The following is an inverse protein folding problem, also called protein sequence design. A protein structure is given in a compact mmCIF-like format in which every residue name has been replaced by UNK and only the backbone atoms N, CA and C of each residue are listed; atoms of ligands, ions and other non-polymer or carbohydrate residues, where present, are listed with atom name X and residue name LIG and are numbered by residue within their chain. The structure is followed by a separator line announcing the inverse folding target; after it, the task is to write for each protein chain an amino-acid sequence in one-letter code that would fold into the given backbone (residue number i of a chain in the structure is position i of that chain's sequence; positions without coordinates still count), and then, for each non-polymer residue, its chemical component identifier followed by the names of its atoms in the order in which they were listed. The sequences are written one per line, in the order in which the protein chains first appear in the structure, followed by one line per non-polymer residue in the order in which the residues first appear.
data_IF_542736124504
#
_entry.id   IF_542736124504
#
_cell.length_a   1.000
_cell.length_b   1.000
_cell.length_c   1.000
_cell.angle_alpha   90.00
_cell.angle_beta   90.00
_cell.angle_gamma   90.00
#
_symmetry.space_group_name_H-M   'P 1'
#
loop_
_entity.id
_entity.type
_entity.pdbx_description
1 polymer ?
#
# COMPACT_ATOMS: atom_id res chain seq x y z
N UNK A 1 62.45 24.37 -10.29
CA UNK A 1 61.54 24.82 -11.31
C UNK A 1 61.01 26.79 -10.26
N UNK A 2 61.40 27.42 -10.17
CA UNK A 2 60.73 28.78 -9.48
C UNK A 2 59.76 28.67 -9.92
N UNK A 3 58.52 29.07 -9.08
CA UNK A 3 57.19 29.11 -9.95
C UNK A 3 57.03 30.58 -9.06
N UNK A 4 56.75 31.56 -10.07
CA UNK A 4 56.25 33.07 -9.27
C UNK A 4 55.53 33.11 -8.69
N UNK A 5 55.41 34.08 -7.28
CA UNK A 5 54.71 33.60 -6.11
C UNK A 5 53.32 34.53 -6.37
N UNK A 6 52.71 34.79 -7.83
CA UNK A 6 51.65 35.59 -8.30
C UNK A 6 51.10 34.85 -9.62
N UNK A 7 51.02 33.40 -9.40
CA UNK A 7 50.87 32.86 -10.40
C UNK A 7 49.17 32.03 -10.02
N UNK A 8 47.89 31.91 -10.35
CA UNK A 8 46.96 31.26 -10.06
C UNK A 8 46.64 29.86 -10.81
N UNK A 9 47.61 29.98 -12.30
CA UNK A 9 47.45 28.92 -12.64
C UNK A 9 48.89 28.62 -13.42
N UNK A 10 48.52 27.12 -13.40
CA UNK A 10 50.21 26.80 -13.85
C UNK A 10 49.87 25.35 -15.26
N UNK A 11 50.16 25.37 -16.22
CA UNK A 11 49.77 24.62 -17.12
C UNK A 11 51.36 23.91 -17.77
N UNK A 12 51.00 22.41 -17.51
CA UNK A 12 52.42 21.66 -17.51
C UNK A 12 52.73 21.62 -19.28
N UNK A 13 53.90 21.83 -19.26
CA UNK A 13 54.34 21.69 -21.46
C UNK A 13 54.57 20.03 -21.28
N UNK A 14 54.41 19.23 -20.69
CA UNK A 14 54.63 17.97 -20.79
C UNK A 14 53.55 16.87 -21.03
N UNK A 15 52.66 17.52 -20.20
CA UNK A 15 50.71 16.80 -20.29
C UNK A 15 49.77 17.63 -20.62
N UNK A 16 49.80 18.86 -21.05
CA UNK A 16 49.03 19.70 -21.04
C UNK A 16 47.95 19.66 -19.88
N UNK A 17 47.61 19.45 -18.86
CA UNK A 17 47.14 19.86 -18.06
C UNK A 17 47.18 21.04 -16.84
N UNK A 18 45.97 22.07 -16.99
CA UNK A 18 46.40 23.32 -16.38
C UNK A 18 45.70 22.72 -15.02
N UNK A 19 46.25 23.04 -14.00
CA UNK A 19 46.24 22.57 -12.37
C UNK A 19 46.08 24.49 -11.28
N UNK A 20 44.83 24.51 -10.76
CA UNK A 20 44.59 25.22 -10.35
C UNK A 20 45.62 26.15 -8.48
N UNK A 21 45.65 26.52 -8.28
CA UNK A 21 46.83 26.57 -6.99
C UNK A 21 45.83 26.88 -6.06
N UNK A 22 45.44 25.94 -5.06
CA UNK A 22 44.70 26.52 -3.72
C UNK A 22 45.66 26.89 -2.66
N UNK A 23 45.76 27.97 -2.30
CA UNK A 23 46.88 27.78 -0.94
C UNK A 23 46.22 27.73 0.13
N UNK A 24 45.89 26.89 1.28
CA UNK A 24 45.37 26.56 2.19
C UNK A 24 46.64 26.43 3.45
N UNK A 25 46.57 26.78 4.67
CA UNK A 25 48.24 27.08 5.43
C UNK A 25 49.04 25.74 5.02
N UNK A 26 49.24 24.64 5.20
CA UNK A 26 49.76 23.48 4.97
C UNK A 26 49.44 22.37 4.18
N UNK A 27 49.08 22.43 3.12
CA UNK A 27 49.39 21.08 2.46
C UNK A 27 49.06 21.38 0.97
N UNK A 28 49.91 21.16 0.05
CA UNK A 28 49.85 20.70 -1.16
C UNK A 28 48.99 19.52 -1.58
N UNK A 29 47.56 19.29 -2.02
CA UNK A 29 47.14 18.42 -2.60
C UNK A 29 47.01 18.45 -4.34
N UNK A 30 47.30 17.79 -4.78
CA UNK A 30 46.99 17.63 -6.50
C UNK A 30 46.24 16.65 -6.62
N UNK A 31 45.27 17.06 -6.69
CA UNK A 31 43.92 16.25 -7.16
C UNK A 31 43.07 16.24 -8.65
N UNK A 32 43.68 15.12 -9.30
CA UNK A 32 43.24 15.53 -10.74
C UNK A 32 41.20 15.92 -11.09
N UNK A 33 40.84 17.19 -11.13
CA UNK A 33 39.54 17.24 -11.27
C UNK A 33 38.30 17.14 -12.47
N UNK A 34 39.27 16.59 -13.20
CA UNK A 34 38.48 15.96 -14.65
C UNK A 34 37.94 14.89 -14.88
N UNK A 35 38.36 13.75 -13.75
CA UNK A 35 37.41 12.62 -13.82
C UNK A 35 36.10 12.57 -12.92
N UNK A 36 36.25 14.19 -11.99
CA UNK A 36 34.28 13.82 -11.15
C UNK A 36 33.70 14.30 -12.20
N UNK A 37 33.53 15.34 -12.84
CA UNK A 37 32.43 15.45 -14.01
C UNK A 37 31.57 14.81 -14.43
N UNK A 38 32.56 13.74 -14.94
CA UNK A 38 31.86 12.34 -15.53
C UNK A 38 31.53 11.31 -14.87
N UNK A 39 31.95 11.08 -13.44
CA UNK A 39 31.52 10.33 -12.76
C UNK A 39 30.35 10.75 -11.75
N UNK A 40 30.37 11.84 -11.81
CA UNK A 40 29.29 12.62 -10.72
C UNK A 40 27.78 12.55 -11.91
N UNK A 41 27.87 12.92 -12.96
CA UNK A 41 26.55 12.77 -13.95
C UNK A 41 26.15 11.23 -13.74
N UNK A 42 27.19 10.47 -14.17
CA UNK A 42 26.56 8.93 -14.46
C UNK A 42 25.87 8.48 -12.81
N UNK A 43 26.86 9.08 -11.68
CA UNK A 43 25.87 8.56 -10.34
C UNK A 43 24.91 9.41 -10.04
N UNK A 44 24.71 10.80 -10.69
CA UNK A 44 23.47 11.31 -10.77
C UNK A 44 22.19 11.04 -11.25
N UNK A 45 22.53 10.38 -12.46
CA UNK A 45 21.98 9.65 -13.10
C UNK A 45 21.31 8.32 -12.48
N UNK A 46 22.45 7.44 -12.18
CA UNK A 46 22.02 6.11 -11.17
C UNK A 46 21.27 6.28 -10.11
N UNK A 47 21.42 7.51 -9.21
CA UNK A 47 20.80 8.03 -7.92
C UNK A 47 19.45 7.81 -8.66
N UNK A 48 19.15 8.62 -9.57
CA UNK A 48 17.70 8.80 -10.29
C UNK A 48 16.85 7.42 -10.06
N UNK A 49 17.49 6.31 -10.79
CA UNK A 49 16.75 5.14 -11.16
C UNK A 49 17.17 4.83 -9.91
N UNK A 50 17.65 4.24 -9.30
CA UNK A 50 17.23 3.85 -7.43
C UNK A 50 16.44 4.41 -6.80
N UNK A 51 16.34 5.29 -6.48
CA UNK A 51 15.08 6.32 -5.90
C UNK A 51 13.92 5.91 -6.54
N UNK A 52 13.56 5.63 -7.43
CA UNK A 52 12.33 4.94 -7.92
C UNK A 52 12.08 4.13 -7.58
N UNK A 53 13.03 2.80 -7.92
CA UNK A 53 13.11 1.68 -7.47
C UNK A 53 12.78 1.45 -5.75
N UNK A 54 13.38 2.25 -4.89
CA UNK A 54 13.29 2.21 -3.57
C UNK A 54 11.87 2.70 -3.24
N UNK A 55 11.11 4.00 -4.15
CA UNK A 55 10.26 4.09 -3.59
C UNK A 55 8.72 3.22 -4.25
N UNK A 56 8.93 1.92 -5.21
CA UNK A 56 8.05 1.24 -5.79
C UNK A 56 7.90 0.01 -4.44
N UNK A 57 9.37 -0.32 -3.79
CA UNK A 57 9.52 -1.36 -2.78
C UNK A 57 8.44 -0.46 -1.51
N UNK A 58 8.53 1.03 -1.32
CA UNK A 58 8.05 0.99 -0.03
C UNK A 58 6.99 1.38 -0.05
N UNK A 59 6.23 1.38 -1.82
CA UNK A 59 4.79 1.37 -1.97
C UNK A 59 4.21 0.40 -1.68
N UNK A 60 5.22 -0.89 -2.39
CA UNK A 60 4.39 -2.48 -2.07
C UNK A 60 3.97 -2.62 -1.26
N UNK A 61 5.29 -2.56 -0.18
CA UNK A 61 5.32 -3.01 1.37
C UNK A 61 4.78 -2.36 1.96
N UNK A 62 4.02 -1.08 1.77
CA UNK A 62 2.93 -0.22 2.95
C UNK A 62 1.28 -1.40 2.36
N UNK A 63 1.66 -1.34 1.01
CA UNK A 63 0.49 -2.12 0.53
C UNK A 63 0.18 -3.76 1.02
N UNK A 64 1.06 -3.91 1.51
CA UNK A 64 1.23 -5.02 1.69
C UNK A 64 0.77 -5.59 3.54
N UNK A 65 1.08 -4.44 4.30
CA UNK A 65 1.10 -3.92 5.55
C UNK A 65 -0.82 -3.61 5.48
N UNK A 66 -1.42 -2.68 4.84
CA UNK A 66 -2.16 -2.39 4.76
C UNK A 66 -3.59 -3.28 4.15
N UNK A 67 -3.41 -4.79 3.62
CA UNK A 67 -3.92 -5.25 2.80
C UNK A 67 -4.42 -6.65 3.89
N UNK A 68 -3.15 -6.52 5.10
CA UNK A 68 -3.83 -7.38 5.83
C UNK A 68 -4.56 -7.21 7.10
N UNK A 69 -4.75 -5.80 6.90
CA UNK A 69 -6.19 -5.10 7.90
C UNK A 69 -7.32 -5.53 7.45
N UNK A 70 -7.15 -5.33 6.32
CA UNK A 70 -8.34 -6.05 5.69
C UNK A 70 -8.81 -7.33 5.33
N UNK A 71 -7.62 -8.32 5.30
CA UNK A 71 -8.02 -9.65 5.29
C UNK A 71 -9.47 -10.00 6.57
N UNK A 72 -10.06 -10.86 6.14
CA UNK A 72 -11.16 -11.64 6.72
C UNK A 72 -10.36 -12.78 7.46
N UNK A 73 -10.05 -13.39 7.91
CA UNK A 73 -9.79 -14.93 8.72
C UNK A 73 -11.01 -15.47 9.11
N UNK A 74 -11.05 -16.17 8.09
CA UNK A 74 -12.52 -17.41 8.10
C UNK A 74 -12.14 -18.64 9.48
N UNK A 75 -13.09 -18.97 10.23
CA UNK A 75 -12.58 -20.04 11.63
C UNK A 75 -11.93 -21.31 11.00
N UNK A 76 -12.03 -21.31 9.53
CA UNK A 76 -11.10 -21.98 8.82
C UNK A 76 -9.36 -21.78 8.20
N UNK A 77 -9.12 -21.06 9.07
CA UNK A 77 -7.85 -20.88 8.74
C UNK A 77 -7.63 -20.07 6.99
N UNK A 78 -8.14 -20.44 6.56
CA UNK A 78 -8.56 -19.70 4.96
C UNK A 78 -8.51 -18.33 5.48
N UNK A 79 -7.81 -17.09 4.83
CA UNK A 79 -8.29 -15.89 4.60
C UNK A 79 -8.51 -15.16 3.50
N UNK A 80 -9.81 -14.79 3.19
CA UNK A 80 -10.38 -14.62 2.21
C UNK A 80 -10.23 -13.03 2.17
N UNK A 81 -10.31 -12.47 0.59
CA UNK A 81 -10.34 -10.80 0.88
C UNK A 81 -12.07 -10.45 0.88
N UNK A 82 -12.49 -9.73 1.25
CA UNK A 82 -13.56 -9.20 1.27
C UNK A 82 -14.12 -8.92 0.09
N UNK A 83 -14.75 -9.97 -0.31
CA UNK A 83 -16.03 -10.19 -1.68
C UNK A 83 -16.94 -9.69 -1.90
N UNK A 84 -17.62 -8.51 -2.36
CA UNK A 84 -19.03 -8.04 -2.61
C UNK A 84 -20.01 -8.71 -2.78
N UNK A 85 -19.66 -10.42 -3.84
CA UNK A 85 -20.44 -11.28 -3.69
C UNK A 85 -21.02 -12.09 -2.25
N UNK A 86 -19.83 -12.41 -1.30
CA UNK A 86 -19.91 -13.16 -0.40
C UNK A 86 -21.03 -12.03 0.54
N UNK A 87 -20.75 -11.00 0.68
CA UNK A 87 -21.88 -9.87 1.20
C UNK A 87 -23.02 -9.70 0.87
N UNK A 88 -23.57 -10.06 -0.41
CA UNK A 88 -24.67 -10.13 -1.17
C UNK A 88 -24.83 -11.30 -1.38
N UNK A 89 -25.08 -12.44 -1.21
CA UNK A 89 -25.20 -13.70 -0.87
C UNK A 89 -25.39 -14.20 0.56
N UNK A 90 -24.61 -13.77 1.52
CA UNK A 90 -25.53 -13.56 2.97
C UNK A 90 -26.44 -12.67 3.04
N UNK A 91 -26.45 -11.75 2.55
CA UNK A 91 -27.61 -10.98 2.60
C UNK A 91 -29.05 -11.66 2.65
N UNK A 92 -28.90 -12.10 0.95
CA UNK A 92 -30.06 -12.83 0.75
C UNK A 92 -30.66 -13.53 1.44
N UNK A 93 -29.59 -14.94 1.78
CA UNK A 93 -29.50 -16.46 2.47
C UNK A 93 -30.21 -15.65 3.95
N UNK A 94 -29.84 -14.76 4.70
CA UNK A 94 -30.21 -14.07 5.67
C UNK A 94 -31.71 -13.74 5.93
N UNK A 95 -32.15 -13.28 4.81
CA UNK A 95 -33.43 -12.89 4.98
C UNK A 95 -34.68 -14.17 4.37
N UNK A 96 -34.30 -14.90 3.50
CA UNK A 96 -34.81 -16.39 3.25
C UNK A 96 -35.24 -16.93 4.39
N UNK A 97 -33.96 -17.16 5.12
CA UNK A 97 -33.43 -18.37 6.42
C UNK A 97 -34.59 -17.59 7.00
N UNK A 98 -34.52 -15.75 7.99
CA UNK A 98 -35.24 -15.28 8.27
C UNK A 98 -36.66 -15.09 8.88
N UNK A 99 -36.71 -15.19 6.85
CA UNK A 99 -38.81 -15.05 6.71
C UNK A 99 -39.03 -16.50 6.87
N UNK A 100 -38.56 -17.65 6.36
CA UNK A 100 -39.28 -19.08 6.88
C UNK A 100 -38.68 -19.25 7.93
N UNK A 101 -37.83 -19.21 8.79
CA UNK A 101 -37.94 -19.31 10.73
C UNK A 101 -38.99 -18.53 11.19
N UNK A 102 -39.45 -17.39 10.58
CA UNK A 102 -40.38 -16.85 11.19
C UNK A 102 -42.10 -17.67 10.97
N UNK A 103 -41.80 -17.95 9.96
CA UNK A 103 -43.54 -18.36 9.34
C UNK A 103 -43.69 -20.04 10.45
N UNK A 104 -42.21 -20.94 10.12
CA UNK A 104 -42.27 -22.09 10.97
C UNK A 104 -42.45 -22.10 12.48
N UNK A 105 -41.87 -20.66 12.84
CA UNK A 105 -41.99 -20.45 14.20
C UNK A 105 -43.15 -20.51 14.73
N UNK A 106 -44.24 -19.53 13.66
CA UNK A 106 -45.53 -19.25 14.19
C UNK A 106 -46.13 -20.34 14.19
N UNK A 107 -46.46 -21.15 13.15
CA UNK A 107 -47.12 -22.20 12.99
C UNK A 107 -47.02 -22.89 13.98
N UNK A 108 -45.64 -23.44 14.48
CA UNK A 108 -45.66 -24.75 15.98
C UNK A 108 -45.97 -24.08 16.91
N UNK A 109 -45.80 -22.66 17.06
CA UNK A 109 -46.30 -21.93 18.76
C UNK A 109 -47.46 -21.45 18.72
N UNK A 110 -48.23 -21.66 17.24
CA UNK A 110 -49.86 -21.08 17.54
C UNK A 110 -50.49 -21.79 18.44
N UNK A 111 -50.29 -23.01 18.36
CA UNK A 111 -50.80 -24.34 19.28
C UNK A 111 -50.06 -24.41 20.92
N UNK A 112 -49.22 -23.81 21.40
CA UNK A 112 -48.61 -24.45 22.14
C UNK A 112 -49.42 -23.34 23.68
N UNK A 113 -49.62 -24.07 24.92
CA UNK A 113 -49.94 -23.40 25.84
C UNK A 113 -48.66 -22.60 26.87
N UNK A 114 -48.04 -23.07 26.99
CA UNK A 114 -46.82 -22.21 26.93
C UNK A 114 -46.41 -20.75 26.39
N UNK A 115 -46.78 -19.88 27.65
CA UNK A 115 -46.13 -18.24 27.47
C UNK A 115 -44.60 -18.17 26.61
N UNK A 116 -43.93 -18.83 26.92
CA UNK A 116 -42.61 -18.50 26.56
C UNK A 116 -42.38 -18.89 25.05
N UNK A 117 -43.40 -19.49 24.43
CA UNK A 117 -43.14 -20.19 23.09
C UNK A 117 -43.60 -19.13 21.67
N UNK A 118 -44.33 -18.09 22.33
CA UNK A 118 -45.15 -16.55 21.96
C UNK A 118 -43.69 -16.20 21.84
N UNK A 119 -42.82 -15.78 21.92
CA UNK A 119 -41.42 -15.32 21.98
C UNK A 119 -40.24 -15.51 20.92
N UNK A 120 -40.50 -16.92 20.11
CA UNK A 120 -39.59 -17.65 19.53
C UNK A 120 -39.43 -17.27 18.10
N UNK A 121 -40.67 -16.73 17.62
CA UNK A 121 -40.45 -16.42 15.98
C UNK A 121 -39.92 -14.45 16.08
N UNK A 122 -39.91 -14.09 17.48
CA UNK A 122 -38.98 -12.99 17.33
C UNK A 122 -37.76 -13.12 17.22
N UNK A 123 -36.60 -14.26 17.44
CA UNK A 123 -35.79 -14.61 17.24
C UNK A 123 -35.62 -14.52 15.48
N UNK A 124 -36.66 -14.69 14.74
CA UNK A 124 -36.58 -14.86 12.98
C UNK A 124 -36.56 -13.03 12.87
N UNK A 125 -37.14 -12.18 13.20
CA UNK A 125 -36.79 -10.74 13.14
C UNK A 125 -35.02 -10.20 13.66
N UNK A 126 -34.69 -10.76 14.63
CA UNK A 126 -33.27 -10.97 15.05
C UNK A 126 -32.29 -11.20 14.31
N UNK A 127 -32.35 -12.66 13.64
CA UNK A 127 -31.93 -12.93 12.46
C UNK A 127 -31.89 -12.20 11.20
N UNK A 128 -32.71 -11.63 10.87
CA UNK A 128 -33.03 -10.67 9.94
C UNK A 128 -31.91 -9.36 9.74
N UNK A 129 -31.94 -8.97 11.38
CA UNK A 129 -31.14 -7.97 11.99
C UNK A 129 -30.16 -7.84 11.44
N UNK A 130 -29.71 -9.17 12.25
CA UNK A 130 -27.92 -9.53 12.25
C UNK A 130 -27.75 -9.77 10.70
N UNK A 131 -28.40 -10.56 10.46
CA UNK A 131 -28.18 -10.44 8.81
C UNK A 131 -28.22 -8.91 7.84
N UNK A 132 -28.51 -8.21 8.12
CA UNK A 132 -28.48 -6.52 7.28
C UNK A 132 -27.25 -5.84 8.09
N UNK A 133 -26.70 -6.11 9.49
CA UNK A 133 -25.93 -5.61 10.03
C UNK A 133 -24.59 -6.24 9.33
N UNK A 134 -24.65 -7.22 9.28
CA UNK A 134 -23.69 -8.39 8.72
C UNK A 134 -23.16 -8.01 7.40
N UNK A 135 -24.08 -8.10 6.47
CA UNK A 135 -24.30 -7.28 4.64
C UNK A 135 -23.89 -5.98 4.88
N UNK A 136 -23.90 -4.91 5.61
CA UNK A 136 -23.82 -3.79 5.95
C UNK A 136 -22.03 -3.63 6.05
N UNK A 137 -21.72 -4.17 7.20
CA UNK A 137 -20.30 -4.31 7.32
C UNK A 137 -19.35 -4.83 6.30
N UNK A 138 -19.92 -5.80 6.00
CA UNK A 138 -19.08 -7.06 4.84
C UNK A 138 -18.98 -5.72 3.01
N UNK A 139 -19.91 -5.13 3.28
CA UNK A 139 -20.11 -4.27 1.94
C UNK A 139 -18.79 -2.86 2.37
N UNK A 140 -19.25 -2.42 3.55
CA UNK A 140 -18.24 -1.06 3.97
C UNK A 140 -16.87 -1.71 3.81
N UNK A 141 -16.42 -2.37 4.35
CA UNK A 141 -14.76 -3.48 4.20
C UNK A 141 -14.89 -3.61 2.93
N UNK A 142 -15.31 -4.06 2.24
CA UNK A 142 -15.04 -4.12 0.76
C UNK A 142 -14.95 -3.33 -0.09
N UNK A 143 -15.91 -2.19 0.03
CA UNK A 143 -15.37 -0.69 -0.98
C UNK A 143 -14.31 -0.28 -0.08
N UNK A 144 -14.08 0.06 1.08
CA UNK A 144 -12.93 0.36 1.75
C UNK A 144 -11.44 -0.19 0.99
N UNK A 145 -11.43 -1.66 1.25
CA UNK A 145 -10.52 -2.00 0.33
C UNK A 145 -10.40 -2.14 -1.43
N UNK A 146 -11.06 -1.91 -1.14
CA UNK A 146 -11.14 -1.29 -3.50
C UNK A 146 -10.81 0.08 -3.49
N UNK A 147 -11.46 0.68 -2.54
CA UNK A 147 -10.65 2.18 -2.55
C UNK A 147 -9.11 2.18 -2.21
N UNK A 148 -9.23 1.58 -1.37
CA UNK A 148 -7.37 1.40 -1.09
C UNK A 148 -6.11 1.14 -1.91
N UNK A 149 -7.08 -0.18 -2.75
CA UNK A 149 -6.48 -0.62 -4.00
C UNK A 149 -6.42 -0.20 -5.15
N UNK A 150 -7.33 0.88 -5.23
CA UNK A 150 -7.56 1.90 -6.53
C UNK A 150 -6.22 2.88 -6.89
N UNK A 151 -6.04 3.21 -5.35
CA UNK A 151 -5.18 4.35 -4.95
C UNK A 151 -3.71 3.76 -5.28
N UNK A 152 -3.57 2.59 -4.51
CA UNK A 152 -2.07 1.62 -4.82
C UNK A 152 -2.00 1.41 -6.20
N UNK A 153 -2.73 1.11 -6.95
CA UNK A 153 -2.33 0.78 -8.56
C UNK A 153 -2.45 2.20 -9.04
N UNK A 154 -3.29 2.98 -8.88
CA UNK A 154 -2.53 4.17 -9.14
C UNK A 154 -1.17 5.01 -9.04
N UNK A 155 -1.14 5.17 -7.28
CA UNK A 155 0.04 5.60 -7.29
C UNK A 155 1.64 4.34 -7.86
N UNK A 156 1.38 3.44 -8.25
CA UNK A 156 2.42 2.23 -8.79
C UNK A 156 2.02 2.53 -10.52
N UNK A 157 1.59 3.01 -10.47
CA UNK A 157 1.13 3.29 -12.47
C UNK A 157 1.54 4.75 -12.71
N UNK A 158 1.79 5.72 -11.56
CA UNK A 158 2.48 6.96 -11.31
C UNK A 158 4.58 6.70 -11.22
N UNK A 159 4.44 6.02 -10.50
CA UNK A 159 6.10 5.60 -10.50
C UNK A 159 6.30 4.50 -11.99
N UNK A 160 5.72 4.30 -12.28
CA UNK A 160 5.79 3.09 -13.46
C UNK A 160 6.10 3.74 -14.98
N UNK A 161 5.55 5.09 -14.92
CA UNK A 161 5.56 6.07 -16.04
C UNK A 161 6.97 7.60 -15.78
N UNK A 162 7.27 6.86 -14.45
CA UNK A 162 8.64 7.81 -14.34
C UNK A 162 9.67 7.52 -15.04
N UNK A 163 9.86 5.78 -14.81
CA UNK A 163 10.83 4.79 -15.16
C UNK A 163 11.18 4.25 -16.76
N UNK A 164 10.24 4.87 -17.59
CA UNK A 164 10.01 4.86 -18.60
C UNK A 164 10.16 6.18 -19.25
#
# INVERSE_FOLDING_TARGET
MEVPANANYVKCNHCDAQLVVHRERDMTFTEAMDKLNETTQSLSDQVSRLNVNQQMAELDRRWEIQRNDYRITGKDGHSRLPTEGAAMVGGIFAVIFGTFWTVMAFAITSASPFAAAKIFPLFGLLFIGVGIFSAIHARNKASDYKRAKRRYESERDALARRTR
#
